data_IF_461102196411
#
_entry.id   IF_461102196411
#
_cell.length_a   1.000
_cell.length_b   1.000
_cell.length_c   1.000
_cell.angle_alpha   90.00
_cell.angle_beta   90.00
_cell.angle_gamma   90.00
#
_symmetry.space_group_name_H-M   'P 1'
#
loop_
_entity.id
_entity.type
_entity.pdbx_description
1 polymer ?
#
# COMPACT_ATOMS: atom_id res chain seq x y z
N UNK A 1 -22.32 22.15 -17.40
CA UNK A 1 -21.71 22.31 -15.54
C UNK A 1 -21.27 21.27 -14.48
N UNK A 2 -21.97 19.89 -14.75
CA UNK A 2 -21.60 18.65 -13.62
C UNK A 2 -20.05 18.67 -14.21
N UNK A 3 -19.77 18.57 -15.74
CA UNK A 3 -18.52 18.18 -16.02
C UNK A 3 -17.26 18.55 -15.63
N UNK A 4 -17.49 20.02 -15.47
CA UNK A 4 -16.20 21.13 -15.11
C UNK A 4 -16.15 20.74 -14.04
N UNK A 5 -16.97 21.02 -12.77
CA UNK A 5 -16.54 20.88 -11.71
C UNK A 5 -15.76 19.35 -11.10
N UNK A 6 -16.20 18.34 -12.21
CA UNK A 6 -15.60 17.22 -11.57
C UNK A 6 -14.12 16.96 -12.03
N UNK A 7 -13.68 17.71 -13.47
CA UNK A 7 -12.45 17.69 -13.85
C UNK A 7 -11.86 18.45 -12.61
N UNK A 8 -11.97 19.89 -12.22
CA UNK A 8 -11.77 20.73 -11.27
C UNK A 8 -10.83 19.57 -10.33
N UNK A 9 -12.09 18.60 -9.59
CA UNK A 9 -11.99 17.92 -8.09
C UNK A 9 -11.21 16.50 -8.68
N UNK A 10 -10.66 16.44 -9.85
CA UNK A 10 -9.77 15.44 -10.55
C UNK A 10 -8.52 15.29 -10.99
N UNK A 11 -8.67 16.85 -11.44
CA UNK A 11 -6.96 17.30 -11.45
C UNK A 11 -6.08 17.67 -10.17
N UNK A 12 -4.70 16.77 -10.32
CA UNK A 12 -3.53 17.22 -9.68
C UNK A 12 -2.80 18.18 -10.54
N UNK A 13 -2.05 19.32 -10.14
CA UNK A 13 -0.67 19.80 -10.70
C UNK A 13 0.23 19.90 -9.65
N UNK A 14 1.24 19.20 -10.24
CA UNK A 14 2.26 19.34 -9.63
C UNK A 14 3.69 20.19 -10.31
N UNK A 15 3.78 21.24 -9.70
CA UNK A 15 5.29 22.31 -10.10
C UNK A 15 6.11 21.44 -10.29
N UNK A 16 7.22 21.68 -11.23
CA UNK A 16 8.59 21.13 -11.39
C UNK A 16 9.42 22.05 -12.17
N UNK A 17 10.52 22.63 -11.19
CA UNK A 17 11.58 22.99 -11.72
C UNK A 17 12.36 22.38 -12.86
N UNK A 18 12.56 21.11 -13.15
CA UNK A 18 12.79 20.41 -14.01
C UNK A 18 12.30 18.65 -13.67
N UNK A 19 12.69 17.97 -14.99
CA UNK A 19 12.26 16.31 -14.45
C UNK A 19 12.90 15.80 -13.64
N UNK A 20 14.25 16.38 -13.29
CA UNK A 20 14.67 15.62 -12.44
C UNK A 20 14.25 15.47 -10.84
N UNK A 21 12.95 16.78 -10.42
CA UNK A 21 12.55 16.47 -9.08
C UNK A 21 11.40 15.36 -9.13
N UNK A 22 11.13 14.65 -9.90
CA UNK A 22 10.90 13.51 -10.48
C UNK A 22 11.37 12.40 -9.87
N UNK A 23 12.56 12.89 -9.84
CA UNK A 23 13.66 11.58 -9.43
C UNK A 23 14.25 11.75 -8.58
N UNK A 24 15.40 10.87 -8.20
CA UNK A 24 16.17 10.89 -6.34
C UNK A 24 17.67 11.41 -7.14
N UNK A 25 17.94 12.31 -6.82
CA UNK A 25 19.15 12.92 -6.87
C UNK A 25 20.36 12.23 -6.23
N UNK A 26 20.05 11.19 -5.52
CA UNK A 26 21.30 10.56 -5.01
C UNK A 26 21.35 9.29 -6.26
N UNK A 27 20.42 9.06 -6.97
CA UNK A 27 20.49 7.74 -8.12
C UNK A 27 20.74 8.64 -9.22
N UNK A 28 22.51 8.55 -10.01
CA UNK A 28 23.06 8.98 -10.88
C UNK A 28 22.43 8.19 -12.73
N UNK A 29 21.39 7.39 -12.62
CA UNK A 29 20.97 6.57 -14.26
C UNK A 29 19.97 7.50 -14.36
N UNK A 30 20.05 6.90 -16.05
CA UNK A 30 19.19 8.01 -16.66
C UNK A 30 17.65 7.90 -16.40
N UNK A 31 17.11 8.46 -16.86
CA UNK A 31 14.98 8.54 -16.21
C UNK A 31 14.96 7.12 -16.85
N UNK A 32 15.13 6.25 -17.63
CA UNK A 32 14.73 4.55 -17.69
C UNK A 32 15.00 3.95 -16.24
N UNK A 33 15.66 4.09 -15.48
CA UNK A 33 16.43 3.19 -14.36
C UNK A 33 16.13 3.94 -13.33
N UNK A 34 16.62 5.35 -13.09
CA UNK A 34 16.70 6.23 -11.93
C UNK A 34 15.16 6.39 -11.18
N UNK A 35 15.66 6.14 -9.81
CA UNK A 35 14.15 5.75 -8.47
C UNK A 35 14.32 7.19 -8.69
N UNK A 36 12.59 6.64 -8.34
CA UNK A 36 11.51 8.06 -7.93
C UNK A 36 11.99 9.15 -6.83
N UNK A 37 11.57 10.36 -6.55
CA UNK A 37 11.97 11.21 -5.20
C UNK A 37 11.16 10.35 -4.49
N UNK A 38 11.37 10.52 -3.37
CA UNK A 38 10.55 10.44 -2.12
C UNK A 38 9.55 11.48 -1.58
N UNK A 39 10.13 12.72 -1.98
CA UNK A 39 9.49 13.88 -2.00
C UNK A 39 8.47 14.25 -2.79
N UNK A 40 8.77 13.75 -4.28
CA UNK A 40 7.80 13.64 -5.06
C UNK A 40 6.41 12.45 -4.80
N UNK A 41 7.44 11.27 -4.35
CA UNK A 41 5.52 10.46 -4.25
C UNK A 41 4.94 10.67 -3.20
N UNK A 42 5.38 11.51 -2.06
CA UNK A 42 4.76 12.16 -0.66
C UNK A 42 3.91 13.12 -1.45
N UNK A 43 4.61 13.95 -1.82
CA UNK A 43 3.53 15.36 -2.71
C UNK A 43 2.60 14.50 -3.73
N UNK A 44 2.50 13.84 -4.66
CA UNK A 44 1.39 12.85 -4.83
C UNK A 44 0.43 12.35 -4.19
N UNK A 45 1.36 11.84 -3.15
CA UNK A 45 0.55 10.64 -2.14
C UNK A 45 -0.95 11.82 -1.47
N UNK A 46 0.31 12.83 -0.96
CA UNK A 46 -0.69 13.96 -0.39
C UNK A 46 -1.82 14.47 -1.38
N UNK A 47 -1.85 14.97 -2.74
CA UNK A 47 -2.58 15.33 -3.50
C UNK A 47 -3.75 14.78 -3.57
N UNK A 48 -3.30 13.28 -3.77
CA UNK A 48 -4.25 11.90 -4.34
C UNK A 48 -5.07 12.35 -3.23
N UNK A 49 -4.92 12.34 -2.09
CA UNK A 49 -5.87 12.38 -0.61
C UNK A 49 -7.21 13.30 -1.09
N UNK A 50 -6.72 14.74 -1.26
CA UNK A 50 -7.74 15.31 -1.11
C UNK A 50 -9.00 15.60 -2.64
N UNK A 51 -8.23 14.94 -3.47
CA UNK A 51 -9.34 14.43 -4.85
C UNK A 51 -9.68 13.26 -4.61
N UNK A 52 -11.49 13.42 -4.91
CA UNK A 52 -12.60 12.84 -4.62
C UNK A 52 -12.78 11.38 -5.60
N UNK A 53 -13.37 10.59 -5.19
CA UNK A 53 -13.20 9.13 -6.05
C UNK A 53 -13.29 9.86 -8.55
N UNK A 54 -12.83 9.48 -8.98
CA UNK A 54 -13.04 9.96 -10.06
C UNK A 54 -11.69 9.33 -10.97
N UNK A 55 -11.53 9.91 -12.52
CA UNK A 55 -10.57 9.52 -13.11
C UNK A 55 -9.35 10.66 -13.13
N UNK A 56 -8.28 9.97 -12.28
CA UNK A 56 -7.31 11.13 -11.79
C UNK A 56 -6.43 11.37 -13.22
N UNK A 57 -6.54 12.96 -13.00
CA UNK A 57 -5.37 13.17 -13.98
C UNK A 57 -4.44 14.39 -13.12
N UNK A 58 -3.13 13.51 -13.49
CA UNK A 58 -1.84 14.07 -12.71
C UNK A 58 -1.17 15.53 -13.53
N UNK A 59 -1.04 16.41 -14.14
CA UNK A 59 -0.28 17.61 -14.54
C UNK A 59 0.80 17.64 -13.61
N UNK A 60 1.68 17.62 -14.64
CA UNK A 60 3.45 17.72 -14.56
C UNK A 60 3.36 19.10 -14.87
N UNK A 61 3.78 20.32 -14.13
CA UNK A 61 3.84 21.75 -14.69
C UNK A 61 5.19 22.25 -14.85
N UNK A 62 5.70 22.06 -16.22
CA UNK A 62 7.44 22.22 -16.36
C UNK A 62 7.35 23.80 -17.20
N UNK A 63 8.83 24.54 -16.54
CA UNK A 63 9.15 25.91 -18.07
C UNK A 63 9.01 25.65 -19.19
N UNK A 64 8.48 26.36 -20.30
CA UNK A 64 8.29 25.40 -21.51
C UNK A 64 9.88 25.71 -22.19
N UNK A 65 10.98 26.27 -21.33
CA UNK A 65 12.06 25.85 -22.18
C UNK A 65 12.24 24.43 -21.90
N UNK A 66 12.18 23.74 -20.65
CA UNK A 66 12.89 22.44 -20.43
C UNK A 66 12.17 21.48 -20.83
N UNK A 67 10.34 21.64 -21.55
CA UNK A 67 9.63 20.74 -22.02
C UNK A 67 10.42 20.05 -23.45
N UNK A 68 10.80 18.49 -23.24
CA UNK A 68 11.28 17.67 -23.61
C UNK A 68 10.36 16.35 -24.44
N UNK A 69 9.70 16.35 -25.18
CA UNK A 69 8.64 15.09 -25.21
C UNK A 69 9.16 13.89 -25.57
N UNK A 70 10.10 13.61 -25.81
CA UNK A 70 11.05 12.46 -25.74
C UNK A 70 11.21 12.00 -24.64
N UNK A 71 11.84 12.67 -23.70
CA UNK A 71 11.78 12.08 -22.06
C UNK A 71 10.59 12.28 -21.34
N UNK A 72 9.72 12.97 -21.95
CA UNK A 72 8.25 12.93 -21.02
C UNK A 72 7.30 11.19 -21.88
N UNK A 73 7.83 10.27 -22.84
CA UNK A 73 7.27 9.45 -23.34
C UNK A 73 7.97 8.60 -22.13
N UNK A 74 9.44 8.61 -22.10
CA UNK A 74 10.44 7.46 -20.93
C UNK A 74 9.73 7.80 -19.45
N UNK A 75 9.87 9.25 -19.05
CA UNK A 75 9.33 9.40 -17.82
C UNK A 75 8.15 9.19 -17.30
N UNK A 76 6.88 8.83 -18.72
CA UNK A 76 5.63 8.28 -18.43
C UNK A 76 5.43 6.86 -18.25
N UNK A 77 6.86 6.20 -18.81
CA UNK A 77 6.41 4.52 -18.82
C UNK A 77 7.23 4.47 -17.50
N UNK A 78 8.26 5.05 -17.11
CA UNK A 78 9.05 4.89 -15.87
C UNK A 78 8.01 4.71 -15.05
N UNK A 79 6.90 6.28 -15.10
CA UNK A 79 5.93 6.26 -13.47
C UNK A 79 5.31 5.14 -13.54
N UNK A 80 4.92 4.90 -14.63
CA UNK A 80 3.29 3.70 -14.93
C UNK A 80 3.96 2.31 -14.43
N UNK A 81 4.98 2.22 -14.55
CA UNK A 81 5.91 0.97 -14.22
C UNK A 81 6.27 0.89 -12.84
N UNK A 82 6.56 2.10 -12.32
CA UNK A 82 6.62 2.14 -10.92
C UNK A 82 5.37 1.76 -9.96
N UNK A 83 4.54 2.44 -10.05
CA UNK A 83 3.02 2.24 -9.61
C UNK A 83 2.25 0.89 -9.73
N UNK A 84 2.65 0.24 -11.10
CA UNK A 84 2.46 -1.17 -11.21
C UNK A 84 2.99 -2.01 -10.36
N UNK A 85 4.18 -1.85 -10.07
CA UNK A 85 5.27 -2.56 -9.92
C UNK A 85 4.68 -2.79 -8.18
N UNK A 86 4.51 -1.35 -7.73
CA UNK A 86 4.85 -1.27 -5.76
C UNK A 86 2.90 -2.05 -5.84
N UNK A 87 1.99 -1.50 -6.76
CA UNK A 87 0.89 -1.66 -6.38
C UNK A 87 0.66 -3.52 -6.36
N UNK A 88 1.34 -4.14 -7.14
CA UNK A 88 1.21 -5.72 -7.34
C UNK A 88 1.95 -6.52 -6.21
N UNK A 89 3.28 -5.22 -5.71
CA UNK A 89 3.73 -5.75 -4.44
C UNK A 89 2.94 -5.52 -3.50
N UNK A 90 2.32 -4.93 -2.87
CA UNK A 90 1.39 -4.28 -1.76
C UNK A 90 0.36 -5.26 -1.58
N UNK A 91 -0.44 -5.64 -2.99
CA UNK A 91 -1.76 -6.35 -3.61
C UNK A 91 -0.98 -7.90 -2.49
N UNK A 92 0.26 -8.40 -3.11
CA UNK A 92 0.91 -9.69 -2.23
C UNK A 92 0.99 -10.19 -1.07
N UNK A 93 1.46 -8.50 -0.53
CA UNK A 93 1.76 -8.52 0.99
C UNK A 93 0.91 -8.27 1.91
N UNK A 94 -0.56 -7.83 0.99
CA UNK A 94 -1.98 -7.74 1.77
C UNK A 94 -2.37 -9.38 1.97
N UNK A 95 -2.37 -10.15 0.74
CA UNK A 95 -2.49 -11.70 0.77
C UNK A 95 -2.00 -12.51 1.98
N UNK A 96 -0.70 -12.44 1.60
CA UNK A 96 0.41 -12.66 2.74
C UNK A 96 -0.21 -12.53 3.99
N UNK A 97 0.30 -11.19 4.44
CA UNK A 97 -0.37 -10.61 5.98
C UNK A 97 -1.51 -11.55 6.31
N UNK A 98 -2.66 -11.34 5.36
CA UNK A 98 -4.12 -12.19 5.00
C UNK A 98 -3.82 -13.66 5.75
N UNK A 99 -3.32 -14.23 5.09
CA UNK A 99 -2.82 -15.58 4.85
C UNK A 99 -2.34 -16.49 6.37
N UNK A 100 -1.29 -15.76 6.60
CA UNK A 100 -0.86 -15.68 7.68
C UNK A 100 -1.69 -15.62 9.20
N UNK A 101 -1.95 -14.55 9.05
CA UNK A 101 -3.01 -13.83 10.30
C UNK A 101 -4.32 -14.81 10.12
N UNK A 102 -4.98 -15.38 8.98
CA UNK A 102 -5.63 -16.44 9.24
C UNK A 102 -5.23 -18.02 10.24
N UNK A 103 -3.91 -18.43 9.81
CA UNK A 103 -3.60 -19.48 10.16
C UNK A 103 -2.82 -19.10 11.20
N UNK A 104 -3.00 -18.33 12.16
CA UNK A 104 -2.63 -18.33 13.15
C UNK A 104 -3.90 -18.10 14.22
N UNK A 105 -4.75 -17.19 13.39
CA UNK A 105 -6.08 -17.23 14.58
C UNK A 105 -6.84 -18.90 14.21
N UNK A 106 -6.81 -19.60 13.68
CA UNK A 106 -7.16 -21.00 13.44
C UNK A 106 -6.12 -22.08 14.35
N UNK A 107 -4.96 -21.24 14.17
CA UNK A 107 -4.02 -22.73 15.16
C UNK A 107 -4.33 -22.06 16.71
N UNK A 108 -4.92 -20.84 17.04
CA UNK A 108 -5.15 -20.39 18.47
C UNK A 108 -6.47 -21.32 18.77
N UNK A 109 -7.84 -20.75 18.25
CA UNK A 109 -8.66 -22.12 18.16
C UNK A 109 -8.58 -23.24 18.25
N UNK A 110 -7.51 -23.95 17.30
CA UNK A 110 -6.96 -24.93 17.89
C UNK A 110 -6.41 -25.45 18.87
N UNK A 111 -6.28 -24.79 19.42
CA UNK A 111 -5.01 -24.76 20.74
C UNK A 111 -6.22 -25.09 22.00
N UNK A 112 -7.36 -23.90 21.90
CA UNK A 112 -8.38 -23.88 22.58
C UNK A 112 -9.24 -25.04 22.97
N UNK A 113 -9.48 -25.41 21.30
CA UNK A 113 -10.14 -27.08 21.56
C UNK A 113 -9.53 -28.16 22.27
N UNK A 114 -8.28 -28.44 22.22
CA UNK A 114 -7.64 -29.08 22.48
C UNK A 114 -8.08 -29.24 24.15
N UNK A 115 -7.13 -28.01 24.70
CA UNK A 115 -6.98 -26.99 25.69
C UNK A 115 -8.57 -27.89 26.77
N UNK A 116 -9.52 -27.51 25.94
CA UNK A 116 -10.96 -27.81 26.15
C UNK A 116 -11.06 -29.63 26.34
N UNK A 117 -10.64 -30.16 25.51
CA UNK A 117 -10.78 -31.34 25.25
C UNK A 117 -10.03 -32.22 26.43
N UNK A 118 -8.58 -32.07 26.70
CA UNK A 118 -7.92 -32.51 27.36
C UNK A 118 -8.58 -32.51 29.31
N UNK A 119 -9.30 -31.54 29.00
CA UNK A 119 -9.51 -30.11 30.29
C UNK A 119 -11.03 -31.93 30.87
N UNK A 120 -11.81 -32.04 29.54
CA UNK A 120 -12.79 -32.98 29.78
C UNK A 120 -12.98 -34.07 29.81
N UNK A 121 -11.70 -35.10 29.44
CA UNK A 121 -11.47 -36.32 29.86
C UNK A 121 -10.49 -36.37 31.09
N UNK A 122 -9.80 -35.70 31.74
CA UNK A 122 -8.74 -35.79 33.28
C UNK A 122 -8.70 -34.38 33.68
N UNK A 123 -9.79 -33.89 34.38
CA UNK A 123 -9.97 -32.33 35.10
C UNK A 123 -8.60 -32.44 36.06
N UNK A 124 -8.37 -33.38 36.96
CA UNK A 124 -7.05 -33.40 38.14
C UNK A 124 -6.02 -33.77 38.08
N UNK A 125 -5.34 -34.58 36.61
CA UNK A 125 -4.27 -34.89 36.33
C UNK A 125 -3.21 -33.80 36.29
N UNK A 126 -2.40 -33.95 37.02
CA UNK A 126 -0.79 -32.70 36.78
C UNK A 126 -0.72 -32.30 35.31
N UNK A 127 -0.57 -32.82 34.42
CA UNK A 127 -0.39 -32.81 32.85
C UNK A 127 -1.60 -31.42 32.23
N UNK A 128 -2.60 -32.15 33.08
CA UNK A 128 -3.79 -31.42 32.41
C UNK A 128 -3.79 -29.74 32.81
N UNK A 129 -3.18 -30.24 34.25
CA UNK A 129 -3.32 -28.33 34.92
C UNK A 129 -2.20 -27.96 34.09
N UNK A 130 -0.68 -28.71 33.42
CA UNK A 130 0.50 -27.74 33.10
C UNK A 130 -0.53 -27.38 31.70
N UNK A 131 -0.96 -28.39 30.91
CA UNK A 131 -1.59 -28.08 29.48
C UNK A 131 -2.31 -27.09 29.82
N UNK A 132 -3.45 -26.62 30.71
CA UNK A 132 -3.72 -25.56 30.71
C UNK A 132 -3.34 -24.74 31.01
N UNK A 133 -2.65 -24.17 31.53
CA UNK A 133 -1.65 -23.22 32.19
C UNK A 133 -0.56 -22.20 30.84
N UNK A 134 -0.28 -23.48 30.21
CA UNK A 134 0.57 -23.05 28.73
C UNK A 134 -0.85 -22.59 27.53
N UNK A 135 -1.52 -23.44 26.95
CA UNK A 135 -2.35 -23.14 25.80
C UNK A 135 -3.71 -22.29 26.49
N UNK A 136 -3.91 -22.17 26.84
CA UNK A 136 -5.22 -20.85 27.76
C UNK A 136 -4.42 -19.83 27.03
N UNK A 137 -3.76 -18.79 27.78
CA UNK A 137 -2.79 -18.08 27.53
C UNK A 137 -2.33 -17.94 26.18
N UNK A 138 -1.80 -19.01 25.57
CA UNK A 138 -1.36 -19.04 24.26
C UNK A 138 -2.29 -18.90 23.25
N UNK A 139 -3.19 -19.82 23.23
CA UNK A 139 -4.70 -19.49 22.43
C UNK A 139 -5.38 -18.24 22.29
N UNK A 140 -5.57 -17.77 23.37
CA UNK A 140 -5.98 -16.81 23.60
C UNK A 140 -5.09 -15.56 23.03
N UNK A 141 -3.82 -15.78 23.02
CA UNK A 141 -3.13 -14.64 22.81
C UNK A 141 -2.35 -15.14 20.79
N UNK A 142 -2.68 -16.18 20.94
CA UNK A 142 -2.60 -16.38 19.21
C UNK A 142 -4.01 -15.58 18.36
N UNK A 143 -4.87 -16.41 18.90
CA UNK A 143 -6.47 -15.74 18.08
C UNK A 143 -6.58 -14.37 17.93
N UNK A 144 -6.18 -13.07 19.14
CA UNK A 144 -6.14 -12.01 19.17
C UNK A 144 -4.37 -11.31 17.71
N UNK A 145 -3.58 -12.11 18.08
CA UNK A 145 -2.75 -11.69 17.34
C UNK A 145 -2.61 -11.94 15.88
N UNK A 146 -3.67 -13.08 15.50
CA UNK A 146 -3.70 -13.41 14.19
C UNK A 146 -5.10 -11.86 13.70
N UNK A 147 -5.83 -11.87 14.92
CA UNK A 147 -7.14 -10.95 14.40
C UNK A 147 -6.16 -9.77 13.99
N UNK A 148 -5.27 -9.05 15.04
CA UNK A 148 -4.57 -8.19 14.52
C UNK A 148 -3.91 -7.42 13.33
N UNK A 149 -3.30 -8.80 13.02
CA UNK A 149 -2.74 -9.05 11.84
C UNK A 149 -3.72 -8.39 10.66
N UNK A 150 -4.22 -9.14 10.90
CA UNK A 150 -5.81 -9.27 9.69
C UNK A 150 -6.65 -7.92 10.05
N UNK A 151 -6.71 -6.93 10.64
CA UNK A 151 -7.54 -5.61 10.74
C UNK A 151 -6.78 -4.77 10.79
N UNK A 152 -5.52 -4.62 11.30
CA UNK A 152 -4.67 -3.67 11.70
C UNK A 152 -3.80 -3.82 10.48
N UNK A 153 -3.02 -4.57 10.18
CA UNK A 153 -2.31 -5.09 9.21
C UNK A 153 -1.95 -5.02 8.44
N UNK A 154 -3.22 -4.98 7.74
CA UNK A 154 -4.09 -5.06 6.34
C UNK A 154 -4.45 -3.51 6.30
N UNK A 155 -4.56 -2.54 7.13
CA UNK A 155 -5.28 -1.29 6.73
C UNK A 155 -4.25 -0.43 6.45
N UNK A 156 -2.97 -0.45 6.95
CA UNK A 156 -1.62 0.66 6.65
C UNK A 156 -1.61 0.12 5.01
N UNK A 157 -1.37 -0.90 4.88
CA UNK A 157 -0.95 -1.37 3.76
C UNK A 157 -1.79 -0.86 2.50
N UNK A 158 -3.24 -1.29 2.60
CA UNK A 158 -4.58 -0.96 1.97
C UNK A 158 -4.30 0.37 1.79
N UNK A 159 -4.35 1.70 2.28
CA UNK A 159 -4.22 3.06 2.15
C UNK A 159 -2.63 3.11 1.37
N UNK A 160 -1.87 2.35 1.31
CA UNK A 160 -0.86 2.61 0.53
C UNK A 160 -1.62 2.11 -0.99
N UNK A 161 -1.78 1.16 -0.91
CA UNK A 161 -2.27 0.26 -2.16
C UNK A 161 -3.33 0.78 -2.84
N UNK A 162 -4.21 1.94 -2.41
CA UNK A 162 -5.25 2.51 -2.95
C UNK A 162 -4.66 3.79 -3.93
N UNK A 163 -3.67 4.67 -3.00
CA UNK A 163 -2.46 5.22 -3.48
C UNK A 163 -2.20 4.68 -4.99
N UNK A 164 -1.43 3.79 -5.01
CA UNK A 164 -0.66 3.03 -6.02
C UNK A 164 -1.78 3.16 -7.55
N UNK A 165 -2.93 2.11 -6.66
CA UNK A 165 -3.77 1.78 -7.79
C UNK A 165 -4.52 2.69 -8.34
N UNK A 166 -4.81 4.06 -7.99
CA UNK A 166 -5.42 5.16 -8.25
C UNK A 166 -4.22 5.64 -9.13
N UNK A 167 -2.65 5.98 -9.15
CA UNK A 167 -1.95 6.09 -9.67
C UNK A 167 -1.73 5.31 -11.01
N UNK A 168 -1.78 4.52 -10.78
CA UNK A 168 -1.91 3.10 -12.81
C UNK A 168 -3.28 4.01 -13.14
N UNK A 169 -3.88 4.27 -12.82
CA UNK A 169 -5.25 4.67 -13.97
C UNK A 169 -5.24 6.25 -14.02
N UNK A 170 -3.94 6.98 -13.42
CA UNK A 170 -3.87 8.25 -13.81
C UNK A 170 -3.60 8.38 -15.10
N UNK A 171 -3.92 9.20 -15.64
CA UNK A 171 -3.71 9.88 -16.88
C UNK A 171 -2.73 10.98 -16.74
N UNK A 172 -1.31 10.66 -16.90
CA UNK A 172 -0.36 11.66 -16.83
C UNK A 172 0.05 12.57 -18.02
N UNK A 173 0.05 13.61 -17.25
CA UNK A 173 -0.49 15.21 -18.77
C UNK A 173 0.79 15.59 -17.96
N UNK A 174 1.68 16.31 -19.45
CA UNK A 174 2.70 17.56 -19.39
C UNK A 174 2.02 18.75 -19.83
N UNK A 175 2.56 19.73 -19.02
CA UNK A 175 2.18 21.27 -19.43
C UNK A 175 2.96 22.18 -18.86
N UNK A 176 2.92 23.53 -19.43
CA UNK A 176 3.42 24.31 -19.17
C UNK A 176 3.16 25.42 -18.80
N UNK A 177 4.32 26.23 -17.84
CA UNK A 177 3.96 27.62 -17.23
C UNK A 177 4.38 28.13 -17.66
#
# INVERSE_FOLDING_TARGET
>A
MPQRELLEKSEISLLLDTYDDIFSDFDPRSYTKRALSGDFLEAAQHATRETKEGALELHLLLPRKQREKREEVVIKQRLNQHFRKHAFQLEHQIKHTLHQGILITLLGFLFMLIAGLVIFRNPDSFKTQFLRILLEPSGWFMVWFGLDKIFYGTREVKTNLDFYKKMVKAELVFDTY
#
